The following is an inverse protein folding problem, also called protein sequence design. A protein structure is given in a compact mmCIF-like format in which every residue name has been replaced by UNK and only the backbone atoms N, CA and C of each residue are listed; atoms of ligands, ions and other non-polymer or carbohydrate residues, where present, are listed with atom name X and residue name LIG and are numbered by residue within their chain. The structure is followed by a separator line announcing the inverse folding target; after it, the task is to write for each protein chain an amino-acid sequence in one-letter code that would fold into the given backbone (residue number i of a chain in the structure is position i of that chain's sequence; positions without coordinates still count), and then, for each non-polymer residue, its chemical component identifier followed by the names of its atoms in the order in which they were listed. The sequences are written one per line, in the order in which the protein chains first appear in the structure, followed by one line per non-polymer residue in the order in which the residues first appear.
data_IF_794336335351
#
_entry.id   IF_794336335351
#
_cell.length_a   1.000
_cell.length_b   1.000
_cell.length_c   1.000
_cell.angle_alpha   90.00
_cell.angle_beta   90.00
_cell.angle_gamma   90.00
#
_symmetry.space_group_name_H-M   'P 1'
#
loop_
_entity.id
_entity.type
_entity.pdbx_description
1 polymer ?
#
# COMPACT_ATOMS: atom_id res chain seq x y z
N UNK A 1 30.66 -58.43 21.80
CA UNK A 1 30.90 -57.62 19.79
C UNK A 1 29.54 -57.84 19.65
N UNK A 2 28.72 -58.03 20.17
CA UNK A 2 26.83 -57.65 19.66
C UNK A 2 26.08 -56.89 20.04
N UNK A 3 26.39 -56.11 21.35
CA UNK A 3 25.89 -55.25 22.27
C UNK A 3 25.92 -53.96 21.41
N UNK A 4 27.86 -53.46 20.95
CA UNK A 4 28.26 -52.40 20.59
C UNK A 4 27.04 -52.00 18.86
N UNK A 5 27.47 -53.15 18.34
CA UNK A 5 26.07 -53.24 17.52
C UNK A 5 24.91 -52.98 16.94
N UNK A 6 23.96 -53.18 18.21
CA UNK A 6 22.65 -53.09 18.43
C UNK A 6 22.54 -51.62 18.97
N UNK A 7 23.93 -51.15 19.81
CA UNK A 7 23.63 -49.49 20.22
C UNK A 7 23.59 -48.53 19.09
N UNK A 8 24.78 -48.99 18.08
CA UNK A 8 24.86 -48.41 17.05
C UNK A 8 23.59 -48.16 15.93
N UNK A 9 23.19 -49.58 15.93
CA UNK A 9 21.68 -49.40 15.10
C UNK A 9 20.62 -48.50 15.81
N UNK A 10 20.89 -48.80 17.11
CA UNK A 10 19.62 -48.09 17.21
C UNK A 10 19.65 -46.09 17.44
N UNK A 11 21.03 -45.74 17.87
CA UNK A 11 21.26 -44.70 17.27
C UNK A 11 21.04 -44.40 15.68
N UNK A 12 21.16 -45.10 14.77
CA UNK A 12 20.56 -44.59 13.27
C UNK A 12 19.36 -44.34 12.79
N UNK A 13 18.83 -45.25 13.49
CA UNK A 13 17.85 -45.46 13.47
C UNK A 13 16.64 -44.13 14.15
N UNK A 14 17.12 -43.93 15.54
CA UNK A 14 16.84 -42.31 16.09
C UNK A 14 16.92 -41.32 15.67
N UNK A 15 18.20 -41.02 14.74
CA UNK A 15 18.79 -40.32 14.15
C UNK A 15 18.09 -39.54 12.05
N UNK A 16 17.83 -40.88 12.20
CA UNK A 16 16.93 -40.95 10.98
C UNK A 16 15.22 -40.75 10.93
N UNK A 17 14.96 -41.28 12.27
CA UNK A 17 13.44 -40.69 12.89
C UNK A 17 12.84 -39.13 13.06
N UNK A 18 13.83 -38.39 13.23
CA UNK A 18 14.35 -37.07 12.94
C UNK A 18 14.06 -35.73 11.64
N UNK A 19 14.39 -36.95 11.06
CA UNK A 19 15.13 -36.35 9.46
C UNK A 19 13.58 -36.38 8.22
N UNK A 20 12.71 -36.40 9.51
CA UNK A 20 11.00 -36.18 8.38
C UNK A 20 10.44 -35.33 9.35
N UNK A 21 10.86 -34.29 10.30
CA UNK A 21 9.93 -33.68 10.47
C UNK A 21 10.42 -32.33 9.36
N UNK A 22 9.80 -32.55 8.55
CA UNK A 22 9.61 -31.25 7.05
C UNK A 22 8.71 -30.28 7.87
N UNK A 23 9.54 -29.20 7.88
CA UNK A 23 8.31 -28.48 8.65
C UNK A 23 7.70 -28.29 7.06
N UNK A 24 5.98 -28.71 7.59
CA UNK A 24 5.14 -27.90 6.76
C UNK A 24 4.69 -26.77 7.25
N UNK A 25 5.54 -25.99 6.84
CA UNK A 25 5.32 -24.23 6.61
C UNK A 25 4.58 -23.93 5.59
N UNK A 26 2.99 -24.55 6.06
CA UNK A 26 1.73 -23.66 5.24
C UNK A 26 1.98 -22.73 6.16
N UNK A 27 2.42 -21.84 5.14
CA UNK A 27 2.41 -20.14 5.43
C UNK A 27 0.79 -20.18 4.43
N UNK A 28 0.14 -19.94 5.76
CA UNK A 28 -2.03 -19.10 5.14
C UNK A 28 -1.33 -18.46 4.31
N UNK A 29 -1.44 -18.65 2.81
CA UNK A 29 -1.88 -18.18 1.87
C UNK A 29 -3.42 -17.60 2.11
N UNK A 30 -3.72 -17.04 2.95
CA UNK A 30 -4.84 -16.18 3.18
C UNK A 30 -4.11 -14.90 1.82
N UNK A 31 -3.96 -15.12 0.76
CA UNK A 31 -4.23 -14.03 0.49
C UNK A 31 -6.22 -13.89 0.70
N UNK A 32 -5.96 -12.63 0.98
CA UNK A 32 -7.07 -12.26 1.45
C UNK A 32 -7.51 -11.73 0.06
N UNK A 33 -8.49 -12.16 -0.20
CA UNK A 33 -9.20 -12.17 -2.05
C UNK A 33 -9.88 -10.47 -1.70
N UNK A 34 -9.48 -9.25 -1.70
CA UNK A 34 -10.12 -8.06 -1.54
C UNK A 34 -11.22 -8.49 -2.38
N UNK A 35 -12.12 -8.98 -2.09
CA UNK A 35 -13.66 -9.04 -2.47
C UNK A 35 -14.31 -8.03 -2.96
N UNK A 36 -13.41 -7.08 -3.00
CA UNK A 36 -14.02 -5.26 -3.59
C UNK A 36 -12.83 -4.71 -4.63
N UNK A 37 -12.29 -6.03 -5.23
CA UNK A 37 -11.33 -5.25 -6.53
C UNK A 37 -12.26 -4.66 -7.94
N UNK A 38 -13.88 -5.32 -7.51
CA UNK A 38 -14.71 -4.55 -8.54
C UNK A 38 -15.43 -3.33 -8.29
N UNK A 39 -15.44 -3.17 -7.19
CA UNK A 39 -16.00 -1.88 -6.52
C UNK A 39 -15.56 -0.44 -6.39
N UNK A 40 -14.02 -0.49 -6.39
CA UNK A 40 -12.91 0.15 -6.10
C UNK A 40 -12.69 0.67 -7.01
N UNK A 41 -11.77 2.26 -7.41
CA UNK A 41 -10.73 2.22 -8.46
C UNK A 41 -9.60 2.44 -7.64
N UNK A 42 -8.30 2.56 -8.82
CA UNK A 42 -7.10 2.57 -8.27
C UNK A 42 -6.66 3.72 -8.76
N UNK A 43 -6.01 4.70 -7.58
CA UNK A 43 -5.56 6.19 -7.85
C UNK A 43 -4.50 5.99 -7.20
N UNK A 44 -3.49 6.74 -8.12
CA UNK A 44 -2.05 7.60 -8.10
C UNK A 44 -2.06 8.88 -8.15
N UNK A 45 -1.31 9.90 -6.76
CA UNK A 45 -1.94 11.17 -7.55
C UNK A 45 -0.06 11.87 -7.36
N UNK A 46 0.45 12.60 -8.57
CA UNK A 46 1.37 13.09 -8.86
C UNK A 46 1.34 14.66 -8.57
N UNK A 47 1.87 15.38 -7.66
CA UNK A 47 2.21 16.39 -7.36
C UNK A 47 3.11 17.42 -8.33
N UNK A 48 2.74 18.10 -9.08
CA UNK A 48 3.01 18.93 -9.84
C UNK A 48 2.81 20.89 -9.48
N UNK A 49 2.19 21.11 -8.15
CA UNK A 49 2.20 22.10 -8.16
C UNK A 49 3.26 22.98 -7.72
N UNK A 50 3.95 23.70 -8.30
CA UNK A 50 5.32 24.21 -7.86
C UNK A 50 5.12 24.87 -6.68
N UNK A 51 6.66 24.71 -6.04
CA UNK A 51 6.51 25.63 -4.96
C UNK A 51 5.59 24.92 -3.42
N UNK A 52 5.18 24.06 -3.69
CA UNK A 52 4.39 23.12 -3.01
C UNK A 52 5.62 22.21 -1.90
N UNK A 53 5.36 22.18 -0.29
CA UNK A 53 6.20 21.76 0.12
C UNK A 53 5.35 20.51 1.17
N UNK A 54 4.38 20.59 1.95
CA UNK A 54 3.79 19.82 2.49
C UNK A 54 2.04 19.92 1.94
N UNK A 55 1.79 19.38 1.16
CA UNK A 55 0.55 18.60 1.06
C UNK A 55 0.17 17.60 1.49
N UNK A 56 -1.19 17.54 2.22
CA UNK A 56 -1.73 16.51 2.23
C UNK A 56 -2.64 16.10 1.92
N UNK A 57 -2.90 15.04 1.01
CA UNK A 57 -4.36 14.45 0.49
C UNK A 57 -5.73 13.99 1.26
N UNK A 58 -7.04 14.70 0.96
CA UNK A 58 -8.16 13.86 1.13
C UNK A 58 -8.83 13.21 0.22
N UNK A 59 -9.92 12.55 0.56
CA UNK A 59 -10.70 12.17 -0.15
C UNK A 59 -11.96 12.04 0.51
N UNK A 60 -13.24 12.44 -0.20
CA UNK A 60 -14.50 12.73 0.77
C UNK A 60 -14.13 13.21 2.15
N UNK A 61 -13.35 13.75 2.41
CA UNK A 61 -13.27 14.86 3.70
C UNK A 61 -12.08 13.94 4.21
N UNK A 62 -11.68 12.84 3.88
CA UNK A 62 -10.81 11.81 5.06
C UNK A 62 -9.36 12.00 4.42
N UNK A 63 -8.68 12.21 5.42
CA UNK A 63 -7.20 12.76 5.18
C UNK A 63 -6.41 11.57 5.02
N UNK A 64 -6.15 10.67 3.58
CA UNK A 64 -5.40 9.50 2.86
C UNK A 64 -3.95 9.20 3.41
N UNK A 65 -3.23 10.90 3.31
CA UNK A 65 -1.74 10.67 3.02
C UNK A 65 -1.46 10.80 4.66
N UNK A 66 -0.73 9.61 4.93
CA UNK A 66 -0.14 9.44 6.67
C UNK A 66 0.93 10.64 7.12
N UNK A 67 1.95 11.08 5.56
CA UNK A 67 2.89 11.89 5.00
C UNK A 67 2.60 13.24 4.52
N UNK A 68 3.01 14.08 4.54
CA UNK A 68 3.13 14.84 3.25
C UNK A 68 3.64 14.85 2.07
N UNK A 69 3.69 15.15 1.06
CA UNK A 69 3.95 15.16 -0.38
C UNK A 69 4.19 16.48 -0.93
N UNK A 70 5.60 16.71 -0.71
CA UNK A 70 6.12 17.97 -1.85
C UNK A 70 5.54 17.88 -3.67
N UNK A 71 6.23 18.97 -4.22
CA UNK A 71 6.61 19.15 -5.66
C UNK A 71 7.68 18.22 -6.16
N UNK A 72 6.96 17.06 -7.55
CA UNK A 72 7.74 16.39 -7.66
C UNK A 72 7.77 15.01 -7.15
N UNK A 73 6.69 14.81 -6.52
CA UNK A 73 6.55 13.69 -5.48
C UNK A 73 5.08 12.88 -6.05
N UNK A 74 5.02 11.58 -5.80
CA UNK A 74 4.08 10.90 -5.77
C UNK A 74 3.21 10.49 -4.64
N UNK A 75 2.38 10.53 -4.22
CA UNK A 75 1.69 9.24 -3.83
C UNK A 75 0.66 8.46 -4.09
N UNK A 76 0.62 7.00 -3.42
CA UNK A 76 1.51 6.88 -2.45
C UNK A 76 3.32 6.33 -3.12
N UNK A 77 4.04 6.96 -1.84
CA UNK A 77 5.41 7.06 -2.10
C UNK A 77 5.86 5.78 -2.38
N UNK A 78 5.49 4.82 -1.72
CA UNK A 78 6.33 2.97 -1.36
C UNK A 78 5.14 2.23 -2.18
N UNK A 79 3.91 2.63 -2.47
CA UNK A 79 2.92 1.86 -3.27
C UNK A 79 2.63 2.34 -4.55
N UNK A 80 2.07 1.33 -5.14
CA UNK A 80 1.77 1.56 -6.74
C UNK A 80 0.28 2.47 -6.86
N UNK A 81 -0.25 2.59 -5.64
CA UNK A 81 -1.40 3.08 -5.88
C UNK A 81 -2.55 2.71 -4.41
N UNK A 82 -3.37 3.72 -4.53
CA UNK A 82 -4.19 3.63 -3.28
C UNK A 82 -5.85 3.09 -4.29
N UNK A 83 -6.58 3.02 -2.98
CA UNK A 83 -8.20 2.57 -3.81
C UNK A 83 -9.06 3.62 -3.12
N UNK A 84 -10.28 3.46 -4.09
CA UNK A 84 -11.43 4.16 -3.45
C UNK A 84 -12.21 4.10 -4.09
N UNK A 85 -13.22 4.21 -3.19
CA UNK A 85 -14.45 3.57 -3.78
C UNK A 85 -15.33 4.03 -5.42
N UNK A 86 -15.88 3.53 -6.43
CA UNK A 86 -16.46 4.04 -7.18
C UNK A 86 -17.93 4.82 -7.32
N UNK A 87 -17.97 5.98 -7.80
CA UNK A 87 -18.76 7.01 -7.84
C UNK A 87 -17.91 8.51 -8.29
N UNK A 88 -19.02 9.11 -7.76
CA UNK A 88 -17.90 10.49 -7.41
C UNK A 88 -17.67 10.33 -6.46
N UNK A 89 -16.19 11.36 -6.27
CA UNK A 89 -15.17 11.49 -5.20
C UNK A 89 -14.88 13.12 -4.93
N UNK A 90 -14.85 13.64 -4.08
CA UNK A 90 -14.07 14.74 -3.77
C UNK A 90 -12.91 14.48 -3.29
N UNK A 91 -11.87 15.15 -3.76
CA UNK A 91 -10.22 15.02 -3.60
C UNK A 91 -10.02 16.48 -3.33
N UNK A 92 -9.00 16.58 -2.31
CA UNK A 92 -8.46 17.99 -1.70
C UNK A 92 -7.12 18.06 -1.62
N UNK A 93 -6.02 18.85 -1.87
CA UNK A 93 -4.99 18.57 -1.31
C UNK A 93 -4.62 20.12 -0.71
N UNK A 94 -4.10 20.30 0.45
CA UNK A 94 -3.81 21.39 1.01
C UNK A 94 -2.34 21.14 1.68
N UNK A 95 -2.22 22.23 2.36
CA UNK A 95 -0.80 22.91 3.31
C UNK A 95 -1.62 22.72 4.31
N UNK A 96 -0.91 22.23 5.20
CA UNK A 96 -1.54 21.95 6.57
C UNK A 96 -1.18 23.67 7.24
N UNK A 97 -0.35 24.50 7.30
CA UNK A 97 0.65 26.00 8.01
C UNK A 97 -0.77 26.65 7.50
N UNK A 98 -0.97 27.30 9.27
CA UNK A 98 -1.80 28.49 8.74
C UNK A 98 -1.52 29.76 8.02
N UNK A 99 0.02 30.01 8.18
CA UNK A 99 0.58 30.57 7.57
C UNK A 99 0.96 30.20 6.01
N UNK A 100 0.21 29.28 5.48
CA UNK A 100 0.51 29.26 4.03
C UNK A 100 -0.36 30.18 2.97
N UNK A 101 0.70 30.44 2.09
CA UNK A 101 0.04 30.99 0.99
C UNK A 101 -0.64 30.26 0.20
N UNK A 102 -0.83 28.59 -0.13
CA UNK A 102 -1.46 28.26 -1.07
C UNK A 102 -2.44 27.77 -1.03
N UNK A 103 -3.61 27.94 -1.94
CA UNK A 103 -5.12 27.60 -1.50
C UNK A 103 -5.04 26.49 -1.83
N UNK A 104 -6.41 25.75 -1.31
CA UNK A 104 -6.24 24.52 -1.48
C UNK A 104 -7.07 24.53 -2.81
N UNK A 105 -6.29 23.10 -3.33
CA UNK A 105 -6.66 22.60 -4.30
C UNK A 105 -7.73 21.50 -4.39
N UNK A 106 -9.37 21.99 -4.69
CA UNK A 106 -10.58 21.14 -4.38
C UNK A 106 -10.44 20.57 -6.13
N UNK A 107 -11.72 19.31 -5.93
CA UNK A 107 -11.89 18.82 -7.56
C UNK A 107 -13.14 18.10 -7.32
N UNK A 108 -13.96 17.75 -7.58
CA UNK A 108 -14.50 16.77 -7.95
C UNK A 108 -14.20 15.09 -8.88
N UNK A 109 -14.36 13.98 -8.98
CA UNK A 109 -14.10 12.99 -10.49
C UNK A 109 -14.56 11.93 -10.07
N UNK A 110 -15.26 11.63 -11.48
CA UNK A 110 -16.38 10.34 -11.35
C UNK A 110 -15.21 8.96 -11.17
N UNK A 111 -14.98 8.21 -10.45
CA UNK A 111 -14.24 7.27 -10.43
C UNK A 111 -15.15 5.77 -10.77
N UNK A 112 -14.96 5.37 -11.57
CA UNK A 112 -15.19 4.09 -12.39
C UNK A 112 -14.60 2.32 -11.44
N UNK A 113 -15.72 1.75 -10.93
CA UNK A 113 -15.01 0.65 -10.74
C UNK A 113 -14.22 -0.18 -11.74
N UNK A 114 -12.66 -0.71 -10.92
CA UNK A 114 -11.61 -1.51 -11.80
C UNK A 114 -10.91 -0.77 -12.62
N UNK A 115 -10.65 0.61 -12.91
CA UNK A 115 -10.38 1.60 -13.55
C UNK A 115 -8.86 1.98 -12.97
N UNK A 116 -7.98 2.61 -13.00
CA UNK A 116 -6.78 2.90 -12.95
C UNK A 116 -6.80 4.12 -13.11
N UNK A 117 -6.28 5.72 -12.26
CA UNK A 117 -6.36 6.77 -12.57
C UNK A 117 -5.20 7.18 -12.16
N UNK A 118 -4.66 8.30 -12.89
CA UNK A 118 -3.50 9.31 -12.32
C UNK A 118 -3.47 10.63 -12.68
N UNK A 119 -3.59 11.08 -11.20
CA UNK A 119 -4.32 12.78 -11.02
C UNK A 119 -2.98 13.37 -10.99
N UNK A 120 -2.78 14.25 -12.10
CA UNK A 120 -1.65 15.32 -11.65
C UNK A 120 -2.07 16.63 -11.25
N UNK A 121 -1.52 17.36 -10.11
CA UNK A 121 -2.48 18.56 -9.62
C UNK A 121 -0.70 19.55 -10.22
N UNK A 122 -1.34 20.58 -10.78
CA UNK A 122 -0.51 21.94 -11.36
C UNK A 122 -1.17 23.10 -10.62
N UNK A 123 -0.12 23.66 -10.43
CA UNK A 123 -0.71 25.21 -9.98
C UNK A 123 0.57 26.23 -10.20
N UNK A 124 0.44 27.60 -11.26
CA UNK A 124 1.39 28.44 -10.88
C UNK A 124 1.42 29.13 -9.85
N UNK A 125 1.61 28.97 -8.39
CA UNK A 125 1.55 30.09 -7.17
C UNK A 125 2.05 31.25 -7.49
N UNK A 126 1.93 32.46 -8.11
CA UNK A 126 2.55 33.38 -8.29
C UNK A 126 2.82 34.00 -7.07
#
# INVERSE_FOLDING_TARGET
MKLNKLITLLIIVVAFSFAFISCKREAPLTASIETGINTKATVQVYNATVKSTRNFLYVDGNKISGSTFAFGNVFPATAYAFKVDAGSRTFLIKDTLGSTTQPPLTFAETMDAGKSYTIFTYDTLN
#
